data_IF_939730427932
#
_entry.id   IF_939730427932
#
_cell.length_a   1.000
_cell.length_b   1.000
_cell.length_c   1.000
_cell.angle_alpha   90.00
_cell.angle_beta   90.00
_cell.angle_gamma   90.00
#
_symmetry.space_group_name_H-M   'P 1'
#
loop_
_entity.id
_entity.type
_entity.pdbx_description
1 polymer ?
#
# COMPACT_ATOMS: atom_id res chain seq x y z
N UNK A 1 15.14 17.73 10.96
CA UNK A 1 13.91 18.01 10.33
C UNK A 1 13.23 17.04 9.45
N UNK A 2 12.35 16.18 10.04
CA UNK A 2 11.30 15.07 9.18
C UNK A 2 10.93 15.83 8.42
N UNK A 3 11.15 15.94 7.54
CA UNK A 3 9.95 16.37 5.90
C UNK A 3 8.87 15.57 6.25
N UNK A 4 7.48 15.68 6.15
CA UNK A 4 6.77 15.18 5.99
C UNK A 4 6.68 14.34 4.30
N UNK A 5 7.25 14.01 3.91
CA UNK A 5 7.10 13.44 2.67
C UNK A 5 5.74 13.23 2.69
N UNK A 6 4.80 13.84 2.07
CA UNK A 6 3.12 13.04 2.06
C UNK A 6 3.64 12.14 0.35
N UNK A 7 3.48 10.79 0.88
CA UNK A 7 3.60 9.60 -0.13
C UNK A 7 2.76 9.74 -1.84
N UNK A 8 2.19 10.83 -1.54
CA UNK A 8 1.38 10.92 -2.77
C UNK A 8 2.79 11.84 -4.03
N UNK A 9 3.81 12.59 -3.29
CA UNK A 9 4.42 13.63 -4.43
C UNK A 9 5.91 13.01 -5.31
N UNK A 10 6.25 11.77 -4.27
CA UNK A 10 7.61 11.10 -5.07
C UNK A 10 7.60 10.29 -6.04
N UNK A 11 6.22 10.02 -6.22
CA UNK A 11 5.90 9.27 -7.22
C UNK A 11 5.65 9.79 -8.87
N UNK A 12 5.99 10.58 -9.73
CA UNK A 12 6.13 11.41 -10.68
C UNK A 12 5.72 10.26 -11.98
N UNK A 13 5.59 9.15 -11.63
CA UNK A 13 5.69 7.85 -13.31
C UNK A 13 4.67 6.50 -12.97
N UNK A 14 4.99 6.05 -13.59
CA UNK A 14 4.27 4.82 -13.42
C UNK A 14 4.65 3.81 -12.16
N UNK A 15 3.62 2.86 -11.50
CA UNK A 15 3.87 2.35 -10.21
C UNK A 15 3.29 1.12 -10.12
N UNK A 16 3.96 0.71 -9.05
CA UNK A 16 3.30 -0.71 -8.72
C UNK A 16 2.60 -1.14 -7.23
N UNK A 17 1.35 -1.28 -7.70
CA UNK A 17 0.62 -1.61 -6.85
C UNK A 17 0.32 -3.26 -5.96
N UNK A 18 1.02 -3.29 -4.96
CA UNK A 18 1.32 -4.44 -4.48
C UNK A 18 0.24 -4.41 -3.44
N UNK A 19 -0.45 -6.13 -3.13
CA UNK A 19 -0.79 -6.49 -2.10
C UNK A 19 -0.56 -7.88 -1.71
N UNK A 20 -0.40 -8.05 0.08
CA UNK A 20 -0.37 -8.71 0.42
C UNK A 20 -1.48 -9.74 1.08
N UNK A 21 -1.50 -10.69 1.16
CA UNK A 21 -2.51 -11.74 1.66
C UNK A 21 -2.21 -12.42 2.50
N UNK A 22 -2.89 -12.67 3.76
CA UNK A 22 -2.36 -13.50 4.87
C UNK A 22 -3.59 -14.43 4.90
N UNK A 23 -3.18 -15.51 3.89
CA UNK A 23 -4.29 -16.81 3.42
C UNK A 23 -5.26 -16.20 2.32
N UNK A 24 -6.10 -16.37 2.74
CA UNK A 24 -7.67 -15.68 1.66
C UNK A 24 -8.07 -14.11 2.20
N UNK A 25 -7.35 -13.67 3.10
CA UNK A 25 -7.54 -12.44 2.99
C UNK A 25 -6.51 -11.54 2.81
N UNK A 26 -7.52 -9.93 2.47
CA UNK A 26 -6.09 -8.86 2.23
C UNK A 26 -5.67 -8.23 3.62
N UNK A 27 -4.15 -8.83 3.89
CA UNK A 27 -3.64 -8.22 5.09
C UNK A 27 -3.26 -6.57 5.03
N UNK A 28 -2.87 -5.88 3.52
CA UNK A 28 -2.24 -4.99 3.45
C UNK A 28 -2.18 -4.73 1.88
N UNK A 29 -2.24 -3.62 1.50
CA UNK A 29 -2.62 -2.80 -0.13
C UNK A 29 -1.69 -1.75 0.12
N UNK A 30 -0.38 -1.39 -0.50
CA UNK A 30 -0.25 -0.60 -1.32
C UNK A 30 0.71 0.17 -2.61
N UNK A 31 0.73 1.24 -2.69
CA UNK A 31 1.24 1.99 -3.86
C UNK A 31 2.85 2.14 -3.98
N UNK A 32 3.58 1.72 -4.60
CA UNK A 32 4.93 2.14 -3.92
C UNK A 32 5.80 2.40 -6.42
N UNK A 33 6.69 3.44 -6.23
CA UNK A 33 7.40 3.50 -7.24
C UNK A 33 8.57 2.27 -7.19
N UNK A 34 8.85 1.79 -6.06
CA UNK A 34 10.13 1.30 -6.08
C UNK A 34 9.41 0.05 -4.72
N UNK A 35 8.64 -1.24 -4.87
CA UNK A 35 8.00 -2.08 -4.13
C UNK A 35 8.91 -3.12 -3.00
N UNK A 36 10.59 -3.35 -3.79
CA UNK A 36 11.53 -3.67 -3.12
C UNK A 36 11.82 -3.17 -1.67
N UNK A 37 12.27 -2.15 -1.81
CA UNK A 37 13.22 -1.35 -0.47
C UNK A 37 11.69 -0.99 0.28
N UNK A 38 10.27 -1.40 0.12
CA UNK A 38 9.55 -1.01 0.96
C UNK A 38 9.21 -2.22 1.41
N UNK A 39 9.22 -3.62 0.43
CA UNK A 39 8.83 -4.62 1.61
C UNK A 39 10.41 -5.04 2.69
N UNK A 40 11.61 -5.00 2.18
CA UNK A 40 12.79 -4.68 3.28
C UNK A 40 12.26 -3.96 4.57
N UNK A 41 11.68 -2.86 4.33
CA UNK A 41 11.30 -2.04 5.41
C UNK A 41 9.97 -2.63 6.41
N UNK A 42 9.43 -3.33 5.58
CA UNK A 42 7.92 -4.09 5.79
C UNK A 42 8.53 -5.47 7.10
N UNK A 43 9.69 -6.22 6.24
CA UNK A 43 9.83 -7.11 6.97
C UNK A 43 10.55 -7.05 8.55
N UNK A 44 11.21 -6.00 8.40
CA UNK A 44 11.99 -5.80 9.80
C UNK A 44 10.82 -4.58 10.42
N UNK A 45 10.06 -4.38 10.07
CA UNK A 45 9.28 -3.02 11.08
C UNK A 45 7.54 -3.53 11.26
N UNK A 46 6.91 -4.67 10.68
CA UNK A 46 5.72 -5.01 10.58
C UNK A 46 5.36 -7.12 11.72
N UNK A 47 5.20 -6.80 12.50
CA UNK A 47 5.21 -8.40 13.20
C UNK A 47 4.37 -9.16 12.84
N UNK A 48 2.88 -8.70 11.62
CA UNK A 48 2.62 -9.86 10.86
C UNK A 48 2.86 -9.99 9.55
N UNK A 49 4.42 -9.21 9.07
CA UNK A 49 5.10 -9.79 8.19
C UNK A 49 4.63 -11.46 7.86
N UNK A 50 5.25 -11.87 8.63
CA UNK A 50 5.35 -13.56 9.15
C UNK A 50 4.25 -14.19 8.60
N UNK A 51 3.04 -13.69 8.50
CA UNK A 51 1.74 -13.94 8.24
C UNK A 51 1.23 -14.18 6.44
N UNK A 52 2.14 -12.88 5.99
CA UNK A 52 2.05 -13.02 4.46
C UNK A 52 2.21 -14.42 3.70
N UNK A 53 0.96 -14.92 3.08
CA UNK A 53 1.21 -16.05 2.08
C UNK A 53 1.38 -15.77 0.96
N UNK A 54 0.84 -14.78 0.15
CA UNK A 54 0.81 -14.47 -0.58
C UNK A 54 1.19 -12.92 -1.38
N UNK A 55 1.58 -12.74 -2.66
CA UNK A 55 1.87 -11.60 -2.96
C UNK A 55 1.28 -11.24 -4.49
N UNK A 56 0.39 -10.20 -4.67
CA UNK A 56 0.41 -9.90 -5.59
C UNK A 56 0.70 -8.06 -5.86
N UNK A 57 1.46 -8.44 -7.57
CA UNK A 57 1.73 -7.33 -7.98
C UNK A 57 1.07 -6.74 -9.41
N UNK A 58 0.68 -5.46 -9.68
CA UNK A 58 0.11 -5.00 -10.57
C UNK A 58 0.24 -3.46 -10.56
N UNK A 59 1.19 -3.54 -12.51
CA UNK A 59 1.86 -2.85 -12.98
C UNK A 59 0.73 -1.45 -12.92
N UNK A 60 0.79 -0.03 -13.33
CA UNK A 60 0.09 0.90 -13.30
C UNK A 60 0.66 2.13 -14.04
N UNK A 61 -0.03 2.50 -15.17
CA UNK A 61 0.72 3.54 -15.86
C UNK A 61 1.24 4.52 -15.54
N UNK A 62 0.25 4.84 -14.57
CA UNK A 62 0.18 6.60 -13.85
C UNK A 62 -0.14 6.33 -12.58
N UNK A 63 0.66 7.12 -11.61
CA UNK A 63 0.47 7.10 -9.98
C UNK A 63 -0.98 7.18 -9.66
N UNK A 64 -1.71 7.95 -10.46
CA UNK A 64 -3.38 8.02 -10.21
C UNK A 64 -3.88 6.64 -10.50
N UNK A 65 -4.03 6.44 -11.31
CA UNK A 65 -4.45 4.89 -11.56
C UNK A 65 -4.63 3.94 -10.62
N UNK A 66 -2.71 3.85 -9.83
CA UNK A 66 -2.42 3.25 -9.09
C UNK A 66 -2.72 3.27 -7.17
N UNK A 67 -2.72 4.30 -6.74
CA UNK A 67 -3.82 5.26 -5.97
C UNK A 67 -5.48 5.05 -6.02
N UNK A 68 -6.13 5.32 -6.94
CA UNK A 68 -7.59 4.74 -7.52
C UNK A 68 -7.81 3.29 -7.40
N UNK A 69 -6.52 2.41 -7.50
CA UNK A 69 -6.81 0.48 -7.12
C UNK A 69 -6.39 0.49 -5.73
N UNK A 70 -5.62 1.48 -5.34
CA UNK A 70 -5.39 1.22 -3.91
C UNK A 70 -6.56 2.02 -2.89
N UNK A 71 -7.34 2.84 -3.12
CA UNK A 71 -8.36 3.02 -2.73
C UNK A 71 -9.63 1.72 -2.87
N UNK A 72 -9.60 1.46 -3.93
CA UNK A 72 -10.88 0.65 -4.16
C UNK A 72 -10.44 -0.82 -3.54
N UNK A 73 -9.23 -1.06 -3.44
CA UNK A 73 -8.87 -2.02 -2.79
C UNK A 73 -9.03 -2.49 -1.07
N UNK A 74 -8.81 -1.08 -0.79
CA UNK A 74 -9.21 -0.69 0.88
C UNK A 74 -10.85 -0.57 1.07
N UNK A 75 -11.35 -0.24 0.03
CA UNK A 75 -13.01 -0.11 0.19
C UNK A 75 -13.72 -0.98 0.20
N UNK A 76 -13.27 -2.05 -0.55
CA UNK A 76 -14.03 -3.23 -0.83
C UNK A 76 -13.50 -4.93 -0.63
N UNK A 77 -12.20 -4.74 0.11
CA UNK A 77 -11.72 -5.64 0.68
C UNK A 77 -11.25 -5.63 2.10
N UNK A 78 -11.03 -4.35 2.97
CA UNK A 78 -10.71 -3.43 3.89
C UNK A 78 -9.66 -4.19 4.88
N UNK A 79 -8.78 -3.89 4.50
CA UNK A 79 -7.53 -4.79 4.69
C UNK A 79 -7.26 -4.67 6.18
N UNK A 80 -6.49 -5.50 6.64
CA UNK A 80 -6.21 -6.10 8.14
C UNK A 80 -5.25 -4.97 8.72
N UNK A 81 -4.76 -4.59 8.36
CA UNK A 81 -3.37 -3.75 8.70
C UNK A 81 -3.44 -2.52 7.78
N UNK A 82 -4.07 -2.26 6.56
CA UNK A 82 -4.19 -0.83 6.42
C UNK A 82 -4.59 0.01 7.16
N UNK A 83 -3.53 0.60 7.82
CA UNK A 83 -4.11 1.88 9.22
C UNK A 83 -5.73 2.73 8.12
N UNK A 84 -6.34 2.47 8.36
CA UNK A 84 -7.44 3.43 7.52
C UNK A 84 -6.81 5.06 7.81
N UNK A 85 -6.96 5.30 6.40
CA UNK A 85 -6.60 7.02 6.68
C UNK A 85 -7.55 7.74 6.98
N UNK A 86 -6.99 8.55 8.41
CA UNK A 86 -8.08 9.28 9.53
C UNK A 86 -9.39 9.62 7.95
N UNK A 87 -10.44 9.74 8.70
CA UNK A 87 -11.47 10.27 7.11
C UNK A 87 -11.28 11.56 7.19
N UNK A 88 -11.00 12.35 6.74
CA UNK A 88 -10.72 13.58 6.39
C UNK A 88 -11.50 14.32 7.37
N UNK A 89 -11.45 14.99 8.50
CA UNK A 89 -12.31 15.82 9.38
C UNK A 89 -12.98 16.43 8.28
N UNK A 90 -14.00 16.53 8.62
CA UNK A 90 -15.30 17.93 8.40
C UNK A 90 -15.48 18.26 9.49
N UNK A 91 -15.15 19.59 9.26
CA UNK A 91 -16.09 20.63 10.11
C UNK A 91 -16.19 21.74 9.05
#
# INVERSE_FOLDING_TARGET
MYVRHTYREDIAGPAWLYRLFAGQTLAYVGVSSNPRARFTKHRYSKPWWSTVTRVEFRWHPSRESAFAAERAAIAHENPLHNVARPKAVTH
#
